data_IF_359803511653
#
_entry.id   IF_359803511653
#
_cell.length_a   1.000
_cell.length_b   1.000
_cell.length_c   1.000
_cell.angle_alpha   90.00
_cell.angle_beta   90.00
_cell.angle_gamma   90.00
#
_symmetry.space_group_name_H-M   'P 1'
#
loop_
_entity.id
_entity.type
_entity.pdbx_description
1 polymer ?
#
# COMPACT_ATOMS: atom_id res chain seq x y z
N UNK A 1 28.07 4.18 22.71
CA UNK A 1 27.74 2.77 22.40
C UNK A 1 27.11 2.99 21.40
N UNK A 2 26.33 3.78 20.87
CA UNK A 2 25.24 4.14 19.10
C UNK A 2 26.39 3.82 18.08
N UNK A 3 28.11 4.92 18.40
CA UNK A 3 29.35 4.43 17.20
C UNK A 3 29.58 3.08 17.20
N UNK A 4 29.88 2.12 18.39
CA UNK A 4 29.92 0.81 17.86
C UNK A 4 29.19 0.30 17.21
N UNK A 5 27.53 0.27 17.72
CA UNK A 5 26.54 -0.43 16.64
C UNK A 5 26.22 0.22 15.20
N UNK A 6 27.24 1.40 14.92
CA UNK A 6 26.86 1.98 13.71
C UNK A 6 28.37 1.18 13.22
N UNK A 7 29.28 0.78 13.77
CA UNK A 7 30.33 0.51 13.21
C UNK A 7 30.47 -1.01 12.65
N UNK A 8 29.21 -1.70 13.45
CA UNK A 8 29.47 -3.08 12.93
C UNK A 8 28.51 -2.95 11.99
N UNK A 9 27.28 -2.50 12.16
CA UNK A 9 26.34 -2.58 10.76
C UNK A 9 27.52 -1.96 9.42
N UNK A 10 27.54 -0.94 9.41
CA UNK A 10 28.43 -0.58 8.50
C UNK A 10 29.36 -1.72 8.08
N UNK A 11 30.25 -3.01 8.92
CA UNK A 11 31.43 -3.60 8.22
C UNK A 11 30.20 -4.59 7.81
N UNK A 12 29.21 -4.79 8.32
CA UNK A 12 28.12 -6.06 7.84
C UNK A 12 27.59 -5.74 6.45
N UNK A 13 27.15 -4.14 6.45
CA UNK A 13 26.66 -3.89 5.18
C UNK A 13 27.88 -3.88 3.84
N UNK A 14 29.18 -3.94 4.19
CA UNK A 14 29.99 -3.78 3.44
C UNK A 14 30.11 -5.11 2.86
N UNK A 15 30.28 -6.10 3.79
CA UNK A 15 31.16 -7.35 3.75
C UNK A 15 29.45 -7.76 2.73
N UNK A 16 28.45 -7.97 3.14
CA UNK A 16 27.24 -8.05 2.68
C UNK A 16 27.08 -7.56 0.91
N UNK A 17 27.22 -6.63 0.87
CA UNK A 17 27.38 -5.76 -0.64
C UNK A 17 27.87 -6.58 -1.63
N UNK A 18 29.03 -7.34 -1.20
CA UNK A 18 29.23 -8.34 -2.04
C UNK A 18 28.83 -9.29 -3.01
N UNK A 19 27.68 -10.28 -2.16
CA UNK A 19 26.83 -11.38 -2.83
C UNK A 19 27.51 -12.43 -2.22
N UNK A 20 28.38 -12.63 -1.42
CA UNK A 20 29.15 -13.59 -0.91
C UNK A 20 28.37 -14.38 0.52
N UNK A 21 27.43 -14.91 0.44
CA UNK A 21 26.87 -15.21 1.58
C UNK A 21 27.97 -16.20 2.65
N UNK A 22 28.81 -16.86 1.89
CA UNK A 22 30.38 -16.94 2.85
C UNK A 22 31.31 -16.33 4.19
N UNK A 23 30.70 -14.99 2.94
CA UNK A 23 31.92 -13.82 4.38
C UNK A 23 31.03 -13.51 5.23
N UNK A 24 29.99 -13.79 5.63
CA UNK A 24 29.40 -13.32 7.28
C UNK A 24 29.45 -14.33 7.95
N UNK A 25 30.00 -15.75 7.53
CA UNK A 25 30.76 -16.78 8.24
C UNK A 25 32.15 -16.90 8.82
N UNK A 26 33.07 -15.45 8.09
CA UNK A 26 34.22 -15.18 8.31
C UNK A 26 34.13 -14.32 9.38
N UNK A 27 33.15 -13.28 9.50
CA UNK A 27 33.66 -12.87 10.03
C UNK A 27 33.28 -13.21 12.04
N UNK A 28 32.22 -14.16 11.98
CA UNK A 28 32.00 -14.87 13.26
C UNK A 28 33.06 -15.88 14.02
N UNK A 29 33.87 -16.48 12.71
CA UNK A 29 34.99 -17.56 12.60
C UNK A 29 34.29 -18.61 12.69
N UNK A 30 33.18 -18.51 11.91
CA UNK A 30 32.84 -20.40 12.18
C UNK A 30 33.64 -20.59 10.63
N UNK A 31 33.70 -19.71 9.10
CA UNK A 31 35.07 -20.45 8.63
C UNK A 31 35.88 -19.52 8.36
N UNK A 32 36.89 -19.94 7.30
CA UNK A 32 38.34 -19.61 7.48
C UNK A 32 38.22 -19.25 5.92
N UNK A 33 38.39 -17.78 5.52
CA UNK A 33 38.64 -17.14 4.15
C UNK A 33 39.95 -16.75 4.01
N UNK A 34 40.99 -16.85 2.90
CA UNK A 34 42.04 -16.78 2.00
C UNK A 34 42.00 -15.18 2.52
N UNK A 35 43.81 -15.03 3.15
CA UNK A 35 43.79 -13.01 3.11
C UNK A 35 43.24 -12.32 3.91
N UNK A 36 42.23 -13.40 5.00
CA UNK A 36 41.59 -12.21 6.35
C UNK A 36 42.37 -13.02 7.44
N UNK A 37 42.23 -12.39 8.58
CA UNK A 37 42.81 -12.93 10.01
C UNK A 37 41.87 -14.18 10.41
N UNK A 38 42.04 -14.75 10.91
CA UNK A 38 41.24 -16.59 11.77
C UNK A 38 41.52 -15.91 12.93
N UNK A 39 40.07 -16.23 13.23
CA UNK A 39 39.61 -15.88 14.16
C UNK A 39 38.64 -17.13 15.01
N UNK A 40 38.71 -17.64 16.15
CA UNK A 40 38.27 -18.62 17.26
C UNK A 40 36.72 -18.16 16.24
N UNK A 41 35.40 -19.18 16.38
CA UNK A 41 33.91 -18.70 16.65
C UNK A 41 33.35 -18.05 17.58
N UNK A 42 33.19 -17.38 17.36
CA UNK A 42 32.49 -16.46 18.24
C UNK A 42 31.50 -16.95 19.24
N UNK A 43 30.80 -18.11 18.71
CA UNK A 43 30.08 -19.00 19.56
C UNK A 43 29.87 -20.42 18.61
N UNK A 44 29.84 -21.46 19.36
CA UNK A 44 29.61 -22.87 19.40
C UNK A 44 28.40 -23.07 18.56
N UNK A 45 27.82 -24.58 17.53
CA UNK A 45 26.42 -24.53 16.95
C UNK A 45 25.71 -24.98 18.19
N UNK A 46 25.90 -25.23 19.21
CA UNK A 46 25.11 -26.24 20.16
C UNK A 46 24.65 -24.72 21.06
N UNK A 47 25.59 -23.56 21.52
CA UNK A 47 25.16 -22.67 22.10
C UNK A 47 24.34 -21.63 21.37
N UNK A 48 24.60 -21.79 20.33
CA UNK A 48 23.05 -21.15 19.16
C UNK A 48 21.79 -21.88 18.89
N UNK A 49 21.88 -22.77 19.23
CA UNK A 49 20.68 -23.84 19.25
C UNK A 49 20.17 -23.65 20.68
N UNK A 50 21.07 -23.68 21.62
CA UNK A 50 20.28 -23.39 22.75
C UNK A 50 19.09 -22.03 23.14
N UNK A 51 21.13 -21.06 22.89
CA UNK A 51 19.72 -19.73 22.62
C UNK A 51 18.74 -19.47 21.58
N UNK A 52 18.63 -19.81 21.05
CA UNK A 52 17.33 -20.08 19.81
C UNK A 52 16.45 -20.84 20.35
N UNK A 53 16.22 -21.56 21.38
CA UNK A 53 15.24 -22.28 21.92
C UNK A 53 14.54 -21.64 22.99
N UNK A 54 15.58 -20.78 24.07
CA UNK A 54 15.33 -20.01 24.67
C UNK A 54 14.75 -18.72 24.42
N UNK A 55 14.92 -18.14 23.33
CA UNK A 55 14.78 -16.81 22.84
C UNK A 55 13.07 -17.12 22.28
N UNK A 56 12.87 -18.42 21.44
CA UNK A 56 11.67 -19.18 21.19
C UNK A 56 10.54 -19.35 21.97
N UNK A 57 11.04 -19.52 23.13
CA UNK A 57 10.69 -20.08 24.46
C UNK A 57 9.72 -18.79 25.23
N UNK A 58 10.65 -17.62 25.45
CA UNK A 58 10.29 -16.50 26.20
C UNK A 58 10.37 -15.55 25.23
N UNK A 59 10.03 -15.76 23.77
CA UNK A 59 9.66 -14.47 22.67
C UNK A 59 8.90 -13.48 23.20
N UNK A 60 7.76 -13.90 24.06
CA UNK A 60 6.87 -12.30 24.37
C UNK A 60 7.92 -11.86 25.35
N UNK A 61 8.53 -12.42 26.43
CA UNK A 61 9.17 -11.82 27.51
C UNK A 61 10.46 -10.67 26.59
N UNK A 62 11.13 -11.72 25.99
CA UNK A 62 12.30 -10.84 24.78
C UNK A 62 11.77 -9.95 24.44
N UNK A 63 10.54 -9.54 23.70
CA UNK A 63 10.04 -8.42 22.80
C UNK A 63 9.81 -7.50 23.93
N UNK A 64 8.95 -7.67 24.99
CA UNK A 64 8.35 -6.78 26.25
C UNK A 64 9.73 -5.67 26.22
N UNK A 65 10.54 -6.80 26.88
CA UNK A 65 12.09 -6.45 27.38
C UNK A 65 12.84 -5.56 26.42
N UNK A 66 12.75 -5.77 25.11
CA UNK A 66 13.66 -4.95 24.41
C UNK A 66 12.74 -3.69 23.79
N UNK A 67 11.09 -3.65 24.00
CA UNK A 67 10.71 -2.39 23.48
C UNK A 67 10.46 -1.06 24.99
N UNK A 68 10.68 -1.99 26.25
CA UNK A 68 10.92 -1.40 27.36
C UNK A 68 12.12 -0.42 27.92
N UNK A 69 13.12 -1.05 27.05
CA UNK A 69 14.43 -0.47 27.42
C UNK A 69 15.06 0.43 26.59
N UNK A 70 14.65 0.62 25.48
CA UNK A 70 15.09 1.58 24.79
C UNK A 70 16.34 1.66 23.99
N UNK A 71 16.93 0.49 24.37
CA UNK A 71 18.22 0.24 24.01
C UNK A 71 18.87 -1.07 22.91
N UNK A 72 18.89 -0.23 21.54
CA UNK A 72 19.53 -1.36 20.35
C UNK A 72 20.49 -1.26 19.85
N UNK A 73 21.30 -1.88 20.14
CA UNK A 73 22.63 -2.57 19.82
C UNK A 73 22.97 -4.01 20.73
N UNK A 74 23.17 -5.17 20.13
CA UNK A 74 24.38 -4.89 18.89
C UNK A 74 24.04 -5.95 17.65
N UNK A 75 23.45 -6.24 17.12
CA UNK A 75 23.68 -6.39 14.83
C UNK A 75 23.15 -7.78 15.08
N UNK A 76 21.36 -7.57 15.12
CA UNK A 76 20.73 -8.79 14.76
C UNK A 76 21.53 -10.18 14.97
N UNK A 77 21.44 -10.77 16.35
CA UNK A 77 21.83 -11.72 16.90
C UNK A 77 23.01 -12.18 16.66
N UNK A 78 24.22 -11.18 16.41
CA UNK A 78 25.61 -11.22 15.64
C UNK A 78 25.78 -12.55 15.06
N UNK A 79 24.76 -13.04 13.64
CA UNK A 79 25.08 -13.66 12.62
C UNK A 79 24.37 -15.28 13.25
N UNK A 80 23.20 -15.67 13.36
CA UNK A 80 22.89 -16.53 12.90
C UNK A 80 22.34 -16.83 11.44
N UNK A 81 23.62 -17.47 11.01
CA UNK A 81 24.20 -17.39 9.62
C UNK A 81 23.44 -18.80 9.13
N UNK A 82 23.24 -19.05 8.03
CA UNK A 82 22.17 -19.86 7.41
C UNK A 82 22.19 -21.19 7.15
N UNK A 83 22.92 -21.84 8.30
CA UNK A 83 23.28 -23.14 8.40
C UNK A 83 22.76 -24.06 9.50
N UNK A 84 21.05 -23.04 9.91
CA UNK A 84 20.39 -23.51 11.02
C UNK A 84 19.14 -24.57 10.45
N UNK A 85 18.94 -24.96 11.19
CA UNK A 85 17.33 -26.12 10.83
C UNK A 85 16.65 -25.54 11.01
N UNK A 86 16.17 -24.42 11.81
CA UNK A 86 15.10 -23.69 12.72
C UNK A 86 14.84 -22.23 11.54
N UNK A 87 14.62 -22.13 11.18
CA UNK A 87 14.42 -20.65 10.19
C UNK A 87 13.50 -20.32 10.76
N UNK A 88 11.90 -20.55 11.36
CA UNK A 88 10.73 -20.05 12.02
C UNK A 88 11.38 -19.56 12.69
N UNK A 89 12.25 -19.84 13.50
CA UNK A 89 12.40 -19.26 14.98
C UNK A 89 13.36 -17.76 14.80
N UNK A 90 14.06 -18.30 14.13
CA UNK A 90 14.75 -16.87 13.59
C UNK A 90 13.91 -16.13 12.52
N UNK A 91 13.05 -16.29 11.70
CA UNK A 91 12.38 -15.80 11.49
C UNK A 91 11.10 -14.52 12.04
N UNK A 92 10.65 -15.21 13.05
CA UNK A 92 9.66 -14.56 14.41
C UNK A 92 11.14 -13.74 14.80
N UNK A 93 11.63 -14.65 15.51
CA UNK A 93 12.42 -13.50 16.08
C UNK A 93 13.02 -11.82 15.52
N UNK A 94 13.64 -12.27 14.40
CA UNK A 94 14.23 -11.46 13.35
C UNK A 94 12.94 -10.15 13.37
N UNK A 95 11.68 -10.73 13.06
CA UNK A 95 10.54 -9.57 12.32
C UNK A 95 10.18 -9.16 13.66
N UNK A 96 10.80 -9.64 15.25
CA UNK A 96 9.77 -8.67 16.61
C UNK A 96 11.04 -8.02 16.93
N UNK A 97 12.09 -8.25 16.74
CA UNK A 97 13.68 -7.30 16.77
C UNK A 97 13.70 -5.78 15.83
N UNK A 98 12.37 -6.01 14.39
CA UNK A 98 12.27 -5.25 13.59
C UNK A 98 11.87 -3.94 13.38
N UNK A 99 10.48 -4.73 14.59
CA UNK A 99 9.82 -3.78 14.73
C UNK A 99 10.13 -2.82 15.65
N UNK A 100 10.85 -3.07 17.17
CA UNK A 100 11.63 -1.76 17.90
C UNK A 100 13.30 -1.57 17.61
N UNK A 101 13.95 -1.58 16.60
CA UNK A 101 15.20 -1.45 16.11
C UNK A 101 15.23 -0.03 16.02
N UNK A 102 16.12 0.29 16.77
CA UNK A 102 17.15 1.60 16.31
C UNK A 102 17.32 2.25 15.10
N UNK A 103 17.88 3.42 14.41
CA UNK A 103 18.57 3.70 13.67
C UNK A 103 20.00 3.52 13.03
N UNK A 104 20.45 2.74 14.40
CA UNK A 104 21.54 2.55 14.05
C UNK A 104 22.00 1.11 13.94
N UNK A 105 21.05 0.10 13.81
CA UNK A 105 20.92 -1.53 13.75
C UNK A 105 19.61 -1.11 12.08
N UNK A 106 18.88 -0.19 11.95
CA UNK A 106 18.22 -0.46 10.00
C UNK A 106 18.54 -1.27 9.24
N UNK A 107 20.10 -0.87 9.02
CA UNK A 107 20.62 -1.44 7.91
C UNK A 107 20.64 -2.99 7.70
N UNK A 108 21.03 -3.26 8.38
CA UNK A 108 21.56 -4.53 9.08
C UNK A 108 20.62 -5.98 9.31
N UNK A 109 19.56 -5.27 10.15
CA UNK A 109 17.93 -6.05 9.98
C UNK A 109 17.41 -5.87 8.72
N UNK A 110 17.42 -4.62 7.64
CA UNK A 110 16.76 -4.66 6.50
C UNK A 110 17.56 -5.75 5.87
N UNK A 111 18.74 -5.90 5.12
CA UNK A 111 19.34 -6.82 4.84
C UNK A 111 18.60 -8.19 5.31
N UNK A 112 18.70 -8.67 6.77
CA UNK A 112 18.24 -10.23 7.52
C UNK A 112 16.72 -10.56 6.86
N UNK A 113 16.21 -9.14 6.46
CA UNK A 113 14.61 -9.42 6.36
C UNK A 113 14.83 -9.16 4.95
N UNK A 114 15.42 -9.53 4.10
CA UNK A 114 15.39 -9.39 2.91
C UNK A 114 15.57 -10.83 2.42
N UNK A 115 16.11 -11.87 2.78
CA UNK A 115 16.42 -13.34 2.89
C UNK A 115 15.07 -13.77 3.31
N UNK A 116 14.27 -13.35 4.49
CA UNK A 116 12.98 -13.57 5.20
C UNK A 116 12.06 -13.70 4.02
N UNK A 117 12.01 -12.56 3.34
CA UNK A 117 10.94 -12.67 1.95
C UNK A 117 10.93 -13.47 1.16
N UNK A 118 12.01 -13.31 0.59
CA UNK A 118 12.87 -14.73 -0.35
C UNK A 118 12.90 -15.63 -0.30
N UNK A 119 11.82 -16.25 -0.94
CA UNK A 119 11.57 -17.42 -1.27
C UNK A 119 10.89 -19.14 -0.73
N UNK A 120 11.29 -19.73 -0.26
CA UNK A 120 10.50 -21.06 -0.03
C UNK A 120 10.00 -20.68 1.97
N UNK A 121 10.90 -19.65 2.99
CA UNK A 121 11.29 -19.38 4.15
C UNK A 121 10.06 -18.46 4.50
N UNK A 122 9.57 -17.81 4.10
CA UNK A 122 8.19 -17.16 4.91
C UNK A 122 7.05 -18.06 4.90
N UNK A 123 6.50 -19.08 3.61
CA UNK A 123 5.32 -19.62 3.72
C UNK A 123 6.16 -20.92 4.49
N UNK A 124 7.07 -21.11 5.35
CA UNK A 124 7.68 -21.88 6.45
C UNK A 124 7.26 -21.58 7.52
N UNK A 125 7.29 -20.15 7.93
CA UNK A 125 7.64 -19.64 8.85
C UNK A 125 5.87 -19.59 9.34
N UNK A 126 5.15 -18.51 8.17
CA UNK A 126 3.69 -18.69 8.06
C UNK A 126 2.94 -20.18 8.86
N UNK A 127 3.59 -21.18 8.51
CA UNK A 127 2.70 -22.75 8.79
C UNK A 127 3.31 -22.96 10.37
N UNK A 128 4.49 -22.75 10.61
CA UNK A 128 4.57 -23.11 11.70
C UNK A 128 5.00 -22.02 12.92
N UNK A 129 4.73 -20.54 12.94
CA UNK A 129 4.36 -19.59 13.86
C UNK A 129 3.50 -19.73 14.98
N UNK A 130 3.50 -20.20 16.17
CA UNK A 130 2.92 -19.91 17.22
C UNK A 130 2.71 -19.32 18.11
N UNK A 131 1.48 -18.71 18.10
CA UNK A 131 0.73 -17.77 18.73
C UNK A 131 1.17 -17.76 20.12
N UNK A 132 1.54 -17.15 20.99
CA UNK A 132 1.67 -17.07 22.76
C UNK A 132 0.19 -16.89 23.34
N UNK A 133 -0.19 -15.97 22.97
CA UNK A 133 -1.35 -15.74 23.70
C UNK A 133 -1.77 -14.00 23.05
N UNK A 134 -3.26 -13.49 23.67
CA UNK A 134 -3.56 -12.34 23.02
C UNK A 134 -3.07 -11.08 23.53
N UNK A 135 -2.71 -10.98 24.81
CA UNK A 135 -1.65 -9.61 24.61
C UNK A 135 -0.22 -9.71 23.82
N UNK A 136 0.40 -10.75 23.79
CA UNK A 136 1.64 -11.01 22.96
C UNK A 136 1.24 -10.36 21.73
N UNK A 137 -0.05 -10.67 20.82
CA UNK A 137 -0.19 -10.28 19.64
C UNK A 137 -0.83 -8.91 19.61
N UNK A 138 -1.38 -8.18 20.56
CA UNK A 138 -1.16 -6.94 20.78
C UNK A 138 -0.69 -6.09 20.43
N UNK A 139 0.89 -6.74 21.39
CA UNK A 139 1.74 -5.73 21.55
C UNK A 139 2.68 -6.11 20.12
N UNK A 140 3.00 -7.27 19.10
CA UNK A 140 3.25 -7.00 18.29
C UNK A 140 2.63 -5.91 17.10
N UNK A 141 1.35 -6.31 17.26
CA UNK A 141 0.65 -5.03 16.17
C UNK A 141 1.01 -3.62 16.47
N UNK A 142 0.46 -3.49 18.13
CA UNK A 142 1.08 -2.45 18.56
C UNK A 142 2.21 -1.72 18.41
N UNK A 143 3.80 -2.33 18.12
CA UNK A 143 4.72 -2.02 17.81
C UNK A 143 4.98 -1.42 16.32
N UNK A 144 4.43 -2.26 15.83
CA UNK A 144 4.20 -1.70 14.36
C UNK A 144 3.98 -0.52 13.78
N UNK A 145 2.25 -0.83 14.63
CA UNK A 145 2.02 0.98 14.40
C UNK A 145 3.20 1.51 15.19
N UNK A 146 3.34 1.88 15.89
CA UNK A 146 4.50 2.76 16.94
C UNK A 146 5.60 3.27 16.13
N UNK A 147 6.06 1.83 15.31
CA UNK A 147 7.25 2.23 14.60
C UNK A 147 7.14 3.29 13.24
N UNK A 148 5.93 3.36 13.04
CA UNK A 148 5.52 4.55 12.18
C UNK A 148 5.11 6.01 12.73
N UNK A 149 5.37 6.24 13.60
CA UNK A 149 5.39 7.26 14.74
C UNK A 149 6.89 7.00 15.43
N UNK A 150 8.38 7.34 14.98
CA UNK A 150 9.41 6.90 15.55
C UNK A 150 9.78 8.38 16.27
N UNK A 151 9.98 7.86 17.72
CA UNK A 151 10.42 9.24 18.74
C UNK A 151 11.92 9.47 17.72
N UNK A 152 12.39 11.24 17.55
CA UNK A 152 13.05 11.20 16.25
C UNK A 152 14.09 11.26 16.49
N UNK A 153 15.07 10.99 18.17
CA UNK A 153 16.04 10.70 18.29
C UNK A 153 16.84 9.36 18.28
N UNK A 154 15.66 8.43 18.38
CA UNK A 154 16.04 7.12 18.75
C UNK A 154 15.76 6.57 17.34
N UNK A 155 14.85 6.55 16.44
CA UNK A 155 14.60 6.24 15.43
C UNK A 155 14.43 6.56 14.29
N UNK A 156 14.97 6.37 13.05
CA UNK A 156 14.59 6.37 11.55
C UNK A 156 13.32 6.33 11.19
N UNK A 157 13.17 7.15 10.18
CA UNK A 157 11.45 6.82 9.48
C UNK A 157 11.49 5.43 8.95
N UNK A 158 10.58 4.46 8.88
CA UNK A 158 10.73 3.11 8.45
C UNK A 158 11.13 3.48 6.62
N UNK A 159 11.94 2.19 6.17
CA UNK A 159 11.67 2.75 4.50
C UNK A 159 10.38 2.12 4.36
N UNK A 160 9.82 3.15 2.83
CA UNK A 160 8.44 2.75 2.42
C UNK A 160 8.63 0.95 2.11
N UNK A 161 9.48 0.61 1.66
CA UNK A 161 9.53 -0.90 1.10
C UNK A 161 9.43 -1.78 2.39
N UNK A 162 9.71 -1.35 3.48
CA UNK A 162 9.63 -2.47 4.63
C UNK A 162 8.31 -2.36 5.24
N UNK A 163 7.14 -1.33 5.00
CA UNK A 163 6.24 -1.28 5.51
C UNK A 163 5.49 -2.82 5.25
N UNK A 164 5.33 -3.27 3.51
CA UNK A 164 4.05 -4.19 3.31
C UNK A 164 5.27 -5.53 3.68
N UNK A 165 6.52 -5.14 3.64
CA UNK A 165 7.27 -6.41 3.92
C UNK A 165 6.52 -7.03 5.68
N UNK A 166 6.81 -5.86 6.38
CA UNK A 166 6.27 -6.74 7.20
C UNK A 166 4.55 -6.63 7.83
N UNK A 167 3.67 -6.12 6.92
CA UNK A 167 2.35 -5.68 7.02
C UNK A 167 1.68 -7.43 6.96
N UNK A 168 2.75 -8.31 5.78
CA UNK A 168 2.33 -9.82 5.21
C UNK A 168 2.49 -10.51 6.76
N UNK A 169 3.93 -10.15 7.31
CA UNK A 169 4.22 -10.90 8.22
C UNK A 169 3.61 -10.55 9.30
N UNK A 170 2.75 -9.15 9.89
CA UNK A 170 2.14 -8.91 10.53
C UNK A 170 0.49 -9.69 10.87
N UNK A 171 -0.26 -9.76 9.17
CA UNK A 171 -1.58 -11.02 9.25
C UNK A 171 -1.71 -12.06 9.98
N UNK A 172 -0.61 -12.53 10.27
CA UNK A 172 -0.62 -13.84 11.55
C UNK A 172 -0.96 -13.21 12.86
N UNK A 173 -0.64 -11.86 13.35
CA UNK A 173 -0.90 -11.59 14.90
C UNK A 173 -2.50 -11.31 14.55
N UNK A 174 -3.10 -10.84 13.87
CA UNK A 174 -4.46 -10.44 13.19
C UNK A 174 -5.38 -11.27 14.05
N UNK A 175 -5.46 -11.52 15.13
CA UNK A 175 -6.34 -12.39 15.48
C UNK A 175 -7.81 -11.72 16.49
N UNK A 176 -8.69 -12.52 16.87
CA UNK A 176 -9.81 -11.97 17.47
C UNK A 176 -9.45 -11.31 19.22
N UNK A 177 -10.22 -9.94 18.97
CA UNK A 177 -9.05 -9.51 20.27
C UNK A 177 -8.40 -8.45 19.52
N UNK A 178 -8.02 -8.12 18.47
CA UNK A 178 -7.13 -7.18 17.74
C UNK A 178 -8.01 -6.20 16.86
N UNK A 179 -9.38 -6.54 17.06
CA UNK A 179 -10.16 -5.76 15.94
C UNK A 179 -10.01 -3.83 16.15
N UNK A 180 -9.78 -3.50 17.02
CA UNK A 180 -9.63 -2.03 17.61
C UNK A 180 -7.77 -1.60 17.40
N UNK A 181 -7.34 -2.56 16.13
CA UNK A 181 -5.79 -2.09 16.27
C UNK A 181 -5.78 -1.65 14.38
N UNK A 182 -7.08 -2.32 14.07
CA UNK A 182 -7.24 -3.02 12.22
C UNK A 182 -6.93 -1.25 11.62
N UNK A 183 -7.95 -0.50 11.78
CA UNK A 183 -8.04 1.03 11.66
C UNK A 183 -6.62 1.66 11.83
N UNK A 184 -5.46 1.85 12.74
CA UNK A 184 -4.28 2.13 12.66
C UNK A 184 -3.33 1.18 11.57
N UNK A 185 -3.36 0.04 11.50
CA UNK A 185 -2.59 -0.59 10.87
C UNK A 185 -3.04 -0.18 9.33
N UNK A 186 -3.96 0.25 8.40
CA UNK A 186 -4.69 0.78 7.51
C UNK A 186 -4.23 2.40 7.35
N UNK A 187 -4.03 2.90 8.43
CA UNK A 187 -4.02 4.23 8.41
C UNK A 187 -2.44 4.78 8.16
N UNK A 188 -1.50 3.95 8.72
CA UNK A 188 0.11 4.23 9.42
C UNK A 188 0.97 4.06 7.94
N UNK A 189 0.16 2.62 7.69
CA UNK A 189 1.02 1.95 6.25
C UNK A 189 0.59 3.01 5.05
N UNK A 190 -0.38 3.48 4.67
CA UNK A 190 -0.88 4.39 4.30
C UNK A 190 -0.33 5.55 3.60
N UNK A 191 -0.43 5.95 5.01
CA UNK A 191 0.32 7.48 5.31
C UNK A 191 1.81 7.54 5.33
N UNK A 192 2.78 6.59 5.48
CA UNK A 192 3.46 6.49 5.20
C UNK A 192 4.50 6.51 3.77
N UNK A 193 3.56 5.68 3.04
CA UNK A 193 3.96 5.74 1.74
C UNK A 193 3.76 6.86 0.54
N UNK A 194 2.53 7.92 1.43
CA UNK A 194 2.54 9.22 1.24
C UNK A 194 2.96 10.16 1.25
N UNK A 195 3.35 9.77 2.46
CA UNK A 195 5.06 11.00 2.98
C UNK A 195 6.31 10.42 1.95
N UNK A 196 6.85 9.39 1.84
CA UNK A 196 7.64 9.00 1.01
C UNK A 196 7.26 9.43 -0.43
N UNK A 197 5.84 9.45 -1.30
CA UNK A 197 6.23 9.88 -2.64
C UNK A 197 5.90 11.43 -2.65
N UNK A 198 5.60 12.21 -1.56
CA UNK A 198 5.89 13.92 -1.45
C UNK A 198 7.10 14.18 -1.14
N UNK A 199 8.11 13.03 -0.92
CA UNK A 199 9.66 13.51 -0.93
C UNK A 199 10.46 12.20 -1.15
N UNK A 200 10.30 12.27 -2.33
CA UNK A 200 11.08 10.64 -2.83
C UNK A 200 12.18 10.80 -2.58
N UNK A 201 12.90 9.66 -1.96
CA UNK A 201 14.18 9.36 -1.85
C UNK A 201 15.33 9.18 -3.30
N UNK A 202 15.78 9.79 -3.79
CA UNK A 202 16.59 9.26 -4.86
C UNK A 202 17.39 7.98 -5.09
N UNK A 203 16.97 7.39 -4.08
CA UNK A 203 17.19 5.96 -4.50
C UNK A 203 16.41 5.35 -4.87
N UNK A 204 15.32 5.42 -4.85
CA UNK A 204 14.08 4.50 -5.37
C UNK A 204 13.37 5.69 -6.96
N UNK A 205 13.16 4.28 -7.58
CA UNK A 205 12.33 4.57 -9.23
C UNK A 205 11.13 4.46 -8.67
N UNK A 206 10.45 5.02 -9.41
CA UNK A 206 8.63 5.17 -9.84
C UNK A 206 7.81 3.80 -9.82
N UNK A 207 8.90 2.23 -10.46
CA UNK A 207 8.60 1.17 -10.15
C UNK A 207 8.71 0.62 -8.65
N UNK A 208 9.16 0.86 -7.71
CA UNK A 208 9.62 0.93 -6.31
C UNK A 208 7.96 1.09 -5.31
N UNK A 209 7.50 1.92 -5.90
CA UNK A 209 6.55 2.92 -5.07
C UNK A 209 5.21 1.75 -5.53
N UNK A 210 5.57 1.69 -6.89
CA UNK A 210 3.52 0.88 -7.49
C UNK A 210 4.28 -0.54 -6.67
N UNK A 211 5.32 -1.37 -6.88
CA UNK A 211 5.42 -2.34 -6.02
C UNK A 211 4.91 -2.56 -4.47
N UNK A 212 5.74 -1.80 -3.88
CA UNK A 212 5.13 -1.20 -2.29
C UNK A 212 3.93 -0.69 -1.57
N UNK A 213 3.11 -0.64 -3.20
CA UNK A 213 1.36 0.30 -2.96
C UNK A 213 0.67 -1.27 -3.17
N UNK A 214 1.11 -1.91 -4.46
CA UNK A 214 0.84 -3.43 -4.50
C UNK A 214 0.51 -4.23 -3.40
N UNK A 215 1.84 -4.36 -2.53
CA UNK A 215 2.07 -5.22 -1.54
C UNK A 215 1.34 -5.13 -0.39
N UNK A 216 1.08 -3.43 -0.15
CA UNK A 216 0.71 -3.02 1.19
C UNK A 216 -1.41 -3.43 0.60
N UNK A 217 -1.42 -3.11 -0.83
CA UNK A 217 -2.86 -3.94 -1.03
C UNK A 217 -3.23 -5.09 -1.14
N UNK A 218 -2.48 -6.24 -0.87
CA UNK A 218 -2.24 -7.55 -1.00
C UNK A 218 -2.70 -7.83 0.20
N UNK A 219 -2.05 -7.31 1.14
CA UNK A 219 -1.70 -7.54 2.61
C UNK A 219 -3.08 -7.24 3.03
N UNK A 220 -3.64 -6.04 2.71
CA UNK A 220 -4.71 -5.22 3.39
C UNK A 220 -5.76 -6.39 2.61
N UNK A 221 -5.93 -6.87 1.78
CA UNK A 221 -7.11 -7.83 1.30
C UNK A 221 -7.20 -9.25 2.48
N UNK A 222 -6.09 -9.20 2.43
CA UNK A 222 -5.73 -10.59 3.53
C UNK A 222 -5.86 -10.44 4.69
N UNK A 223 -5.82 -8.87 5.33
CA UNK A 223 -6.72 -8.71 6.47
C UNK A 223 -7.83 -8.72 6.70
N UNK A 224 -8.98 -8.08 5.60
CA UNK A 224 -10.05 -7.64 5.41
C UNK A 224 -10.56 -9.32 5.35
N UNK A 225 -10.09 -9.66 4.78
CA UNK A 225 -10.78 -11.26 4.60
C UNK A 225 -10.51 -12.54 6.08
N UNK A 226 -9.81 -11.89 6.94
CA UNK A 226 -9.54 -12.15 8.35
C UNK A 226 -10.96 -12.53 9.08
N UNK A 227 -11.32 -13.79 10.25
CA UNK A 227 -12.37 -13.67 10.76
C UNK A 227 -12.61 -12.59 12.07
N UNK A 228 -11.25 -12.04 12.07
CA UNK A 228 -10.73 -10.72 13.06
C UNK A 228 -12.11 -9.51 12.53
N UNK A 229 -11.54 -9.25 10.92
CA UNK A 229 -12.25 -8.08 10.66
C UNK A 229 -13.74 -8.17 10.21
N UNK A 230 -14.36 -9.68 10.27
CA UNK A 230 -15.67 -9.79 10.48
C UNK A 230 -16.14 -9.87 11.91
N UNK A 231 -15.71 -9.44 12.85
CA UNK A 231 -15.95 -9.35 14.22
C UNK A 231 -15.80 -7.57 14.80
N UNK A 232 -15.41 -6.83 13.73
CA UNK A 232 -15.67 -5.64 14.03
C UNK A 232 -17.04 -5.20 14.21
N UNK A 233 -17.03 -3.95 15.18
CA UNK A 233 -18.66 -2.83 15.79
C UNK A 233 -18.21 -2.04 14.72
N UNK A 234 -19.86 -1.00 15.10
CA UNK A 234 -20.34 0.12 14.10
C UNK A 234 -19.26 1.43 14.40
N UNK A 235 -18.40 1.05 15.12
CA UNK A 235 -17.57 2.42 16.35
C UNK A 235 -16.06 1.78 14.89
N UNK A 236 -16.18 0.70 15.35
CA UNK A 236 -14.68 -0.18 14.13
C UNK A 236 -14.81 0.61 12.75
N UNK A 237 -16.07 -0.08 12.50
CA UNK A 237 -15.92 0.54 10.89
C UNK A 237 -16.00 1.73 10.46
N UNK A 238 -16.32 2.89 11.47
CA UNK A 238 -16.57 4.03 10.91
C UNK A 238 -15.16 4.79 11.14
N UNK A 239 -13.97 4.40 12.42
CA UNK A 239 -12.42 4.66 12.56
C UNK A 239 -11.69 3.95 11.15
N UNK A 240 -12.19 2.69 10.59
CA UNK A 240 -11.65 2.27 9.94
C UNK A 240 -12.26 2.88 8.12
N UNK A 241 -13.30 3.30 7.76
CA UNK A 241 -13.86 4.53 6.64
C UNK A 241 -12.99 5.99 7.20
N UNK A 242 -12.77 6.81 7.65
CA UNK A 242 -12.42 7.69 8.75
C UNK A 242 -10.77 7.54 8.02
N UNK A 243 -10.44 6.38 8.41
CA UNK A 243 -8.91 6.50 8.36
C UNK A 243 -8.36 5.72 6.63
N UNK A 244 -9.62 5.30 5.75
CA UNK A 244 -9.37 5.01 4.50
C UNK A 244 -10.10 6.50 3.85
N UNK A 245 -10.88 7.26 4.39
CA UNK A 245 -10.97 8.61 3.75
C UNK A 245 -9.90 9.36 3.62
N UNK A 246 -9.24 9.82 5.09
CA UNK A 246 -8.20 10.63 5.63
C UNK A 246 -6.55 10.32 5.04
N UNK A 247 -6.92 9.02 4.36
CA UNK A 247 -5.67 8.56 4.16
C UNK A 247 -5.32 8.70 2.38
N UNK A 248 -6.61 8.97 1.88
CA UNK A 248 -6.81 8.89 0.47
C UNK A 248 -6.50 7.75 0.05
N UNK A 249 -6.79 6.35 0.10
CA UNK A 249 -6.74 5.30 -0.32
C UNK A 249 -6.94 4.54 -2.13
N UNK A 250 -7.89 5.38 -2.18
CA UNK A 250 -8.51 5.31 -3.64
C UNK A 250 -7.86 6.08 -4.33
N UNK A 251 -7.09 7.68 -4.28
CA UNK A 251 -5.99 7.93 -4.63
C UNK A 251 -4.87 7.55 -4.72
N UNK A 252 -4.55 7.24 -3.95
CA UNK A 252 -2.95 6.12 -3.78
C UNK A 252 -3.08 5.59 -4.89
N UNK A 253 -4.02 4.30 -5.13
CA UNK A 253 -5.05 3.52 -5.71
C UNK A 253 -4.27 3.62 -7.05
N UNK A 254 -4.78 4.96 -7.55
CA UNK A 254 -4.85 5.92 -9.04
C UNK A 254 -3.31 6.47 -9.18
N UNK A 255 -2.52 6.66 -8.12
CA UNK A 255 -1.54 7.06 -8.19
C UNK A 255 -0.40 5.80 -8.25
N UNK A 256 -0.41 4.50 -8.11
CA UNK A 256 0.18 3.78 -8.47
C UNK A 256 -0.09 3.57 -10.30
N UNK A 257 -1.62 3.35 -10.42
CA UNK A 257 -1.95 3.01 -11.87
C UNK A 257 -1.40 4.21 -12.77
N UNK A 258 -1.37 5.51 -11.81
CA UNK A 258 -0.50 6.19 -13.34
C UNK A 258 1.55 6.45 -13.28
N UNK A 259 1.73 5.15 -12.23
CA UNK A 259 3.17 5.24 -12.22
C UNK A 259 4.03 4.11 -12.84
N UNK A 260 2.27 3.03 -13.27
CA UNK A 260 2.67 2.13 -13.97
C UNK A 260 3.72 2.34 -15.70
N UNK A 261 4.62 1.72 -16.04
CA UNK A 261 5.38 1.75 -16.84
C UNK A 261 4.40 1.23 -18.10
N UNK A 262 4.20 1.92 -19.51
CA UNK A 262 3.89 1.34 -20.48
C UNK A 262 4.63 0.57 -21.28
N UNK A 263 4.26 -0.67 -21.93
CA UNK A 263 4.56 -1.44 -22.76
C UNK A 263 5.76 -1.23 -23.56
N UNK A 264 5.12 0.10 -24.35
CA UNK A 264 6.67 1.06 -25.24
C UNK A 264 7.61 1.24 -24.20
N UNK A 265 7.52 1.96 -23.12
CA UNK A 265 8.90 1.85 -22.39
C UNK A 265 9.92 0.76 -22.15
N UNK A 266 11.23 1.15 -22.11
CA UNK A 266 11.90 0.01 -21.77
C UNK A 266 11.94 -0.69 -20.27
N UNK A 267 11.12 -1.60 -20.73
CA UNK A 267 11.19 -2.56 -19.07
C UNK A 267 12.81 -2.44 -17.94
N UNK A 268 11.82 -1.55 -17.25
CA UNK A 268 13.15 -1.36 -15.61
C UNK A 268 13.58 -2.71 -15.29
N UNK A 269 15.04 -2.85 -15.89
CA UNK A 269 15.63 -4.17 -15.59
C UNK A 269 15.67 -4.94 -14.22
N UNK A 270 14.96 -4.14 -13.49
CA UNK A 270 15.12 -4.76 -12.15
C UNK A 270 13.83 -4.62 -11.46
N UNK A 271 12.57 -4.94 -10.89
CA UNK A 271 11.57 -5.04 -10.22
C UNK A 271 10.57 -5.86 -11.25
N UNK A 272 10.30 -7.15 -11.42
CA UNK A 272 8.78 -7.60 -12.37
C UNK A 272 7.64 -6.77 -11.32
N UNK A 273 7.05 -6.04 -11.57
CA UNK A 273 5.55 -5.68 -10.67
C UNK A 273 4.91 -4.54 -11.54
N UNK A 274 4.69 -4.69 -12.58
CA UNK A 274 3.12 -4.08 -13.13
C UNK A 274 1.96 -4.71 -13.48
N UNK A 275 2.60 -6.00 -13.80
CA UNK A 275 1.87 -6.81 -14.23
C UNK A 275 0.67 -7.31 -13.44
N UNK A 276 0.91 -7.90 -12.34
CA UNK A 276 0.10 -8.31 -11.20
C UNK A 276 -0.13 -7.26 -10.69
N UNK A 277 -0.39 -5.84 -10.62
CA UNK A 277 -0.46 -4.74 -9.52
C UNK A 277 -2.16 -4.46 -10.06
N UNK A 278 -2.65 -4.34 -11.00
CA UNK A 278 -3.95 -4.54 -11.55
C UNK A 278 -4.76 -5.41 -11.05
N UNK A 279 -4.68 -6.86 -10.98
CA UNK A 279 -5.97 -7.28 -10.44
C UNK A 279 -5.41 -7.49 -8.80
N UNK A 280 -4.11 -7.31 -8.11
CA UNK A 280 -4.49 -7.08 -6.95
C UNK A 280 -4.81 -6.01 -6.18
N UNK A 281 -5.00 -4.47 -6.74
CA UNK A 281 -5.69 -3.67 -6.45
C UNK A 281 -7.47 -4.03 -6.40
N UNK A 282 -8.08 -4.27 -7.80
CA UNK A 282 -9.33 -5.08 -7.87
C UNK A 282 -9.52 -6.34 -6.78
N UNK A 283 -8.56 -6.71 -6.39
CA UNK A 283 -9.03 -7.86 -4.89
C UNK A 283 -9.11 -6.93 -4.22
N UNK A 284 -8.53 -6.30 -4.02
CA UNK A 284 -8.87 -5.38 -2.47
C UNK A 284 -10.10 -4.69 -2.36
N UNK A 285 -10.50 -3.96 -3.12
CA UNK A 285 -11.53 -3.01 -2.97
C UNK A 285 -12.78 -3.91 -3.49
N UNK A 286 -12.62 -5.20 -3.99
CA UNK A 286 -13.97 -6.41 -4.16
C UNK A 286 -14.21 -7.03 -2.05
N UNK A 287 -12.69 -7.01 -2.01
CA UNK A 287 -12.90 -7.87 -0.50
C UNK A 287 -13.65 -6.93 0.41
N UNK A 288 -12.99 -5.38 0.45
CA UNK A 288 -13.46 -4.49 0.52
C UNK A 288 -14.98 -4.02 0.92
N UNK A 289 -15.85 -4.12 -0.60
CA UNK A 289 -17.07 -4.02 -0.43
C UNK A 289 -17.99 -5.28 -0.19
N UNK A 290 -17.60 -6.18 0.00
CA UNK A 290 -17.81 -7.76 0.75
C UNK A 290 -17.83 -7.72 1.92
N UNK A 291 -16.79 -6.92 2.68
CA UNK A 291 -16.61 -7.26 4.44
C UNK A 291 -17.21 -6.31 5.10
N UNK A 292 -17.86 -4.95 4.42
CA UNK A 292 -17.72 -3.80 4.89
C UNK A 292 -19.48 -3.70 4.82
N UNK A 293 -20.17 -2.98 5.97
CA UNK A 293 -21.80 -3.11 5.69
C UNK A 293 -21.85 -1.62 4.66
N UNK A 294 -22.99 -2.31 4.37
CA UNK A 294 -23.59 -1.29 2.89
C UNK A 294 -23.48 0.37 3.25
N UNK A 295 -23.83 1.00 4.92
CA UNK A 295 -23.53 2.15 4.89
C UNK A 295 -22.38 3.00 4.79
N UNK A 296 -21.51 2.33 5.14
CA UNK A 296 -19.74 2.63 5.41
C UNK A 296 -19.27 2.71 3.92
N UNK A 297 -19.99 1.60 2.89
CA UNK A 297 -19.28 1.90 1.14
C UNK A 297 -20.11 3.36 1.19
N UNK A 298 -21.05 3.56 0.90
CA UNK A 298 -22.10 4.95 0.73
C UNK A 298 -21.19 6.17 0.92
N UNK A 299 -20.29 6.14 2.53
CA UNK A 299 -19.82 7.02 2.96
C UNK A 299 -18.33 7.12 2.01
N UNK A 300 -17.65 6.04 1.81
CA UNK A 300 -16.52 6.05 0.91
C UNK A 300 -16.73 6.88 -0.21
N UNK A 301 -17.63 5.91 -1.05
CA UNK A 301 -18.55 6.39 -2.23
C UNK A 301 -19.11 7.73 -2.67
N UNK A 302 -19.54 8.33 -1.62
CA UNK A 302 -20.09 9.40 -1.31
C UNK A 302 -18.75 11.22 -1.40
N UNK A 303 -17.49 10.48 -0.78
CA UNK A 303 -16.34 11.23 -0.53
C UNK A 303 -15.53 10.97 -1.45
N UNK A 304 -15.56 9.88 -2.44
CA UNK A 304 -14.41 9.71 -3.44
C UNK A 304 -14.92 9.72 -4.86
N UNK A 305 -16.59 9.80 -4.82
CA UNK A 305 -16.52 10.03 -6.70
C UNK A 305 -15.96 11.05 -7.05
N UNK A 306 -16.12 12.27 -6.86
CA UNK A 306 -15.31 13.42 -7.55
C UNK A 306 -14.17 12.78 -8.24
N UNK A 307 -12.92 12.60 -7.53
CA UNK A 307 -11.90 12.34 -7.87
C UNK A 307 -11.66 11.33 -8.31
N UNK A 308 -12.35 9.98 -7.78
CA UNK A 308 -12.93 8.82 -9.38
C UNK A 308 -13.23 8.79 -10.17
N UNK A 309 -14.17 9.63 -10.35
CA UNK A 309 -14.56 10.18 -11.61
C UNK A 309 -13.76 10.87 -12.91
N UNK A 310 -13.36 12.29 -11.48
CA UNK A 310 -11.98 12.50 -12.92
C UNK A 310 -10.93 11.43 -13.61
N UNK A 311 -10.72 10.76 -12.61
CA UNK A 311 -9.16 9.43 -13.06
C UNK A 311 -10.06 9.11 -13.73
N UNK A 312 -10.89 8.32 -13.37
CA UNK A 312 -11.73 7.37 -14.96
C UNK A 312 -11.78 8.46 -16.18
N UNK A 313 -11.82 9.74 -16.11
CA UNK A 313 -11.91 10.28 -17.48
C UNK A 313 -10.36 10.89 -17.98
N UNK A 314 -9.51 10.95 -17.01
CA UNK A 314 -8.18 10.76 -17.61
C UNK A 314 -8.08 9.46 -18.21
N UNK A 315 -8.33 8.55 -17.94
CA UNK A 315 -7.98 7.23 -18.53
C UNK A 315 -8.90 6.92 -19.59
N UNK A 316 -9.65 7.60 -19.48
CA UNK A 316 -10.79 7.10 -21.16
C UNK A 316 -9.89 8.08 -22.21
N UNK A 317 -9.53 9.27 -21.65
CA UNK A 317 -8.64 10.59 -22.82
C UNK A 317 -7.27 10.32 -23.24
N UNK A 318 -6.48 9.33 -22.02
CA UNK A 318 -4.93 9.90 -21.87
C UNK A 318 -4.56 8.88 -23.39
N UNK A 319 -5.29 7.93 -23.79
CA UNK A 319 -4.28 7.39 -25.02
C UNK A 319 -4.56 8.19 -26.20
N UNK A 320 -5.44 8.92 -26.38
CA UNK A 320 -5.69 10.51 -27.44
C UNK A 320 -4.91 11.51 -27.10
N UNK A 321 -5.06 11.89 -25.69
CA UNK A 321 -3.78 13.12 -25.41
C UNK A 321 -2.02 12.77 -26.15
N UNK A 322 -2.44 11.65 -25.38
CA UNK A 322 -1.03 11.41 -25.19
C UNK A 322 -0.45 10.59 -26.72
N UNK A 323 -1.21 10.45 -27.87
CA UNK A 323 -0.88 9.59 -28.76
C UNK A 323 -0.49 8.39 -28.59
N UNK A 324 -0.91 7.65 -27.81
CA UNK A 324 -0.36 6.34 -27.09
C UNK A 324 -0.25 5.34 -28.69
N UNK A 325 0.52 4.63 -28.51
CA UNK A 325 1.05 3.20 -29.87
C UNK A 325 -0.02 2.02 -29.61
N UNK A 326 -0.55 1.23 -29.98
CA UNK A 326 -1.67 0.48 -29.79
C UNK A 326 -1.37 -0.74 -28.55
N UNK A 327 -0.32 -0.63 -28.66
CA UNK A 327 0.01 -1.88 -26.97
C UNK A 327 -0.21 -1.09 -25.66
N UNK A 328 0.30 0.22 -25.67
CA UNK A 328 -0.47 1.45 -24.72
C UNK A 328 -1.30 1.33 -24.65
N UNK A 329 -2.20 1.63 -25.50
CA UNK A 329 -3.68 1.88 -25.92
C UNK A 329 -4.58 0.84 -25.29
N UNK A 330 -4.10 -0.69 -25.48
CA UNK A 330 -4.59 -1.54 -24.98
C UNK A 330 -4.20 -1.67 -23.68
N UNK A 331 -3.35 -1.41 -22.91
CA UNK A 331 -2.98 -0.77 -21.37
C UNK A 331 -3.50 -0.05 -20.60
N UNK A 332 -3.67 1.21 -21.42
CA UNK A 332 -4.86 2.14 -20.98
C UNK A 332 -6.11 1.68 -20.91
N UNK A 333 -6.52 1.04 -21.57
CA UNK A 333 -8.24 -0.17 -21.72
C UNK A 333 -7.81 -0.90 -20.22
N UNK A 334 -6.99 -1.49 -20.12
CA UNK A 334 -6.92 -2.62 -18.66
C UNK A 334 -7.22 -1.50 -17.54
N UNK A 335 -6.13 -0.42 -17.49
CA UNK A 335 -6.34 0.24 -16.48
C UNK A 335 -7.87 1.00 -16.48
N UNK A 336 -8.56 1.08 -17.32
CA UNK A 336 -9.95 2.00 -16.96
C UNK A 336 -10.77 0.70 -16.55
N UNK A 337 -11.09 -0.40 -17.22
CA UNK A 337 -11.73 -1.43 -17.00
C UNK A 337 -11.57 -1.53 -15.43
N UNK A 338 -10.44 -1.85 -14.82
CA UNK A 338 -9.89 -2.25 -12.95
C UNK A 338 -10.71 -0.86 -12.99
N UNK A 339 -10.49 -0.08 -13.10
CA UNK A 339 -10.92 1.42 -12.50
C UNK A 339 -12.64 1.57 -12.31
N UNK A 340 -13.34 0.59 -13.21
CA UNK A 340 -14.78 0.76 -13.43
C UNK A 340 -15.07 -0.44 -12.66
N UNK A 341 -14.13 -1.09 -12.57
CA UNK A 341 -14.40 -2.29 -11.58
C UNK A 341 -14.16 -1.36 -9.85
N UNK A 342 -13.70 -1.37 -9.39
CA UNK A 342 -13.04 -0.26 -8.43
C UNK A 342 -14.28 0.87 -8.03
N UNK A 343 -14.97 1.10 -9.39
CA UNK A 343 -16.48 1.68 -9.28
C UNK A 343 -17.07 0.80 -8.97
N UNK A 344 -17.62 -0.21 -9.69
CA UNK A 344 -18.60 -0.44 -9.31
C UNK A 344 -18.32 -1.42 -7.31
N UNK A 345 -17.27 -2.03 -7.50
CA UNK A 345 -17.06 -2.30 -5.88
C UNK A 345 -17.50 -1.00 -4.55
N UNK A 346 -17.52 0.01 -5.34
CA UNK A 346 -18.28 1.24 -4.38
C UNK A 346 -19.17 1.63 -4.80
N UNK A 347 -19.70 0.77 -5.62
CA UNK A 347 -21.39 0.79 -5.72
C UNK A 347 -21.59 2.34 -6.91
N UNK A 348 -20.49 2.33 -7.71
CA UNK A 348 -21.35 3.54 -8.61
C UNK A 348 -21.84 2.79 -9.76
N UNK A 349 -23.02 3.44 -10.25
CA UNK A 349 -23.69 3.09 -11.90
C UNK A 349 -22.20 3.72 -12.78
N UNK A 350 -21.84 3.19 -13.56
CA UNK A 350 -21.32 3.46 -15.02
C UNK A 350 -21.82 3.03 -16.00
N UNK A 351 -22.52 3.95 -16.34
CA UNK A 351 -23.02 3.83 -17.92
C UNK A 351 -21.49 3.15 -18.84
N UNK A 352 -21.56 2.57 -19.38
CA UNK A 352 -20.55 2.75 -20.17
C UNK A 352 -19.94 2.72 -21.16
N UNK A 353 -21.71 3.31 -21.67
CA UNK A 353 -21.40 4.33 -22.91
C UNK A 353 -22.27 5.97 -22.59
N UNK A 354 -22.12 6.68 -21.65
CA UNK A 354 -22.03 7.82 -21.35
C UNK A 354 -21.26 8.31 -21.28
N UNK A 355 -20.32 8.93 -22.68
CA UNK A 355 -19.40 9.90 -23.23
C UNK A 355 -20.46 10.89 -22.59
N UNK A 356 -20.16 11.22 -21.37
CA UNK A 356 -20.18 12.57 -21.40
C UNK A 356 -20.13 13.90 -22.05
N UNK A 357 -20.61 14.58 -22.61
CA UNK A 357 -20.40 15.49 -23.80
C UNK A 357 -21.37 16.84 -23.26
N UNK A 358 -20.93 17.82 -22.86
CA UNK A 358 -21.11 18.92 -22.16
C UNK A 358 -21.87 19.48 -23.59
N UNK A 359 -23.36 19.60 -23.64
CA UNK A 359 -24.16 19.90 -25.05
C UNK A 359 -24.01 21.55 -25.59
N UNK A 360 -23.26 22.20 -24.35
CA UNK A 360 -23.17 23.35 -25.07
C UNK A 360 -22.27 23.55 -25.77
N UNK A 361 -22.49 23.35 -27.21
CA UNK A 361 -21.58 23.54 -28.41
C UNK A 361 -20.27 24.38 -28.46
N UNK A 362 -20.04 25.08 -27.62
CA UNK A 362 -18.71 26.04 -27.25
C UNK A 362 -18.63 26.30 -25.74
N UNK A 363 -18.13 25.06 -25.50
CA UNK A 363 -17.60 24.54 -23.87
C UNK A 363 -16.97 24.65 -24.76
N UNK A 364 -15.52 25.62 -23.37
CA UNK A 364 -13.93 25.06 -23.44
C UNK A 364 -13.69 23.71 -22.75
N UNK A 365 -14.63 23.41 -22.22
CA UNK A 365 -14.47 22.02 -21.85
C UNK A 365 -15.11 20.91 -21.83
N UNK A 366 -15.53 20.69 -23.25
CA UNK A 366 -17.38 19.92 -23.77
C UNK A 366 -16.91 18.48 -23.61
N UNK A 367 -16.07 17.90 -22.85
CA UNK A 367 -16.14 16.63 -22.56
C UNK A 367 -16.24 16.21 -21.07
N UNK A 368 -15.79 17.84 -20.40
CA UNK A 368 -16.64 18.05 -19.04
C UNK A 368 -15.94 17.29 -17.90
N UNK A 369 -14.82 17.37 -18.30
CA UNK A 369 -13.51 16.86 -16.88
C UNK A 369 -13.80 16.50 -15.46
N UNK A 370 -14.75 17.55 -15.02
CA UNK A 370 -15.15 17.75 -14.01
C UNK A 370 -17.25 16.77 -13.73
N UNK A 371 -17.18 16.14 -15.08
CA UNK A 371 -18.45 15.21 -14.81
C UNK A 371 -20.08 16.05 -15.04
N UNK A 372 -21.03 15.60 -15.59
CA UNK A 372 -22.11 16.45 -15.78
C UNK A 372 -22.13 16.93 -13.74
N UNK A 373 -22.21 17.95 -14.16
CA UNK A 373 -23.03 19.03 -12.99
C UNK A 373 -24.60 19.52 -12.73
N UNK A 374 -25.00 19.58 -14.34
CA UNK A 374 -25.88 19.99 -14.08
C UNK A 374 -26.90 19.70 -14.93
N UNK A 375 -28.59 19.23 -15.35
CA UNK A 375 -28.98 18.55 -16.43
C UNK A 375 -29.99 19.50 -16.67
N UNK A 376 -30.73 19.45 -17.47
CA UNK A 376 -31.66 20.51 -18.31
C UNK A 376 -33.36 20.13 -17.00
N UNK A 377 -33.60 21.31 -16.79
CA UNK A 377 -34.63 21.19 -15.74
C UNK A 377 -36.12 20.79 -16.59
N UNK A 378 -36.14 20.60 -17.68
CA UNK A 378 -36.94 20.72 -18.28
C UNK A 378 -37.62 19.51 -18.79
N UNK A 379 -36.30 18.52 -19.42
CA UNK A 379 -36.21 17.22 -19.87
C UNK A 379 -35.27 16.21 -19.52
N UNK A 380 -34.47 16.35 -18.37
CA UNK A 380 -33.39 16.17 -18.02
C UNK A 380 -32.52 15.22 -18.92
N UNK A 381 -32.76 15.14 -20.12
CA UNK A 381 -31.67 14.98 -21.39
C UNK A 381 -30.72 15.55 -21.89
N UNK A 382 -30.68 16.86 -21.41
CA UNK A 382 -29.66 18.42 -21.45
C UNK A 382 -28.50 18.00 -20.25
N UNK A 383 -27.31 17.80 -20.61
CA UNK A 383 -26.14 17.73 -20.14
C UNK A 383 -25.22 18.69 -20.17
N UNK A 384 -24.75 19.39 -18.84
CA UNK A 384 -23.60 20.50 -19.00
C UNK A 384 -22.87 20.26 -17.69
N UNK A 385 -21.53 20.40 -18.15
CA UNK A 385 -20.82 20.41 -17.10
C UNK A 385 -20.34 21.64 -15.90
N UNK A 386 -20.90 22.46 -16.19
CA UNK A 386 -21.14 23.94 -15.18
C UNK A 386 -22.68 24.64 -15.46
N UNK A 387 -23.01 25.54 -14.46
CA UNK A 387 -23.90 25.68 -14.59
C UNK A 387 -24.00 27.46 -15.66
N UNK A 388 -22.72 27.66 -15.87
CA UNK A 388 -22.18 28.82 -17.13
C UNK A 388 -23.10 28.03 -18.14
N UNK A 389 -22.34 27.12 -18.55
CA UNK A 389 -22.55 26.33 -19.76
C UNK A 389 -24.07 25.72 -19.83
N UNK A 390 -24.93 25.85 -19.38
CA UNK A 390 -26.41 25.84 -18.84
C UNK A 390 -26.99 26.58 -19.51
N UNK A 391 -26.44 27.87 -18.64
CA UNK A 391 -27.24 29.29 -18.90
C UNK A 391 -26.58 29.55 -20.28
N UNK A 392 -25.28 29.43 -20.30
CA UNK A 392 -25.07 30.23 -22.38
C UNK A 392 -25.71 29.16 -23.55
N UNK A 393 -25.96 27.86 -23.09
CA UNK A 393 -26.45 26.99 -24.16
C UNK A 393 -27.97 27.93 -24.08
N UNK A 394 -28.62 28.04 -23.53
CA UNK A 394 -29.77 28.53 -23.60
C UNK A 394 -29.91 29.92 -23.97
N UNK A 395 -28.53 30.53 -23.38
CA UNK A 395 -29.00 32.56 -24.01
C UNK A 395 -28.54 32.30 -25.82
N UNK A 396 -27.77 31.91 -26.22
CA UNK A 396 -27.04 32.02 -27.24
C UNK A 396 -27.30 31.04 -28.13
N UNK A 397 -28.29 30.07 -27.95
CA UNK A 397 -29.25 29.21 -28.94
C UNK A 397 -28.24 28.15 -29.28
N UNK A 398 -27.33 26.79 -28.37
CA UNK A 398 -26.83 25.81 -28.99
C UNK A 398 -27.66 24.62 -28.89
N UNK A 399 -27.23 23.35 -29.52
CA UNK A 399 -27.53 22.22 -29.71
C UNK A 399 -28.78 21.59 -28.77
N UNK A 400 -28.69 21.70 -27.67
CA UNK A 400 -29.89 21.16 -26.99
C UNK A 400 -31.02 22.48 -26.89
N UNK A 401 -30.46 23.17 -26.47
CA UNK A 401 -31.51 24.92 -26.75
C UNK A 401 -32.45 24.49 -27.81
N UNK A 402 -31.94 24.60 -28.94
CA UNK A 402 -32.72 24.03 -30.26
C UNK A 402 -33.45 22.83 -30.30
N UNK A 403 -33.23 21.89 -29.40
CA UNK A 403 -33.78 20.31 -29.59
C UNK A 403 -34.62 20.52 -28.87
N UNK A 404 -34.64 21.01 -27.13
CA UNK A 404 -35.41 20.66 -26.14
C UNK A 404 -37.08 21.21 -26.35
N UNK A 405 -37.67 19.68 -26.87
CA UNK A 405 -39.15 20.07 -27.26
C UNK A 405 -40.13 20.49 -25.59
N UNK A 406 -39.53 20.23 -24.33
CA UNK A 406 -40.61 20.89 -23.26
C UNK A 406 -40.17 22.23 -23.12
N UNK A 407 -39.05 23.17 -23.28
CA UNK A 407 -38.76 24.61 -23.51
C UNK A 407 -39.58 25.15 -24.53
N UNK A 408 -39.14 24.58 -25.47
CA UNK A 408 -40.37 25.04 -27.29
C UNK A 408 -41.75 24.99 -26.37
N UNK A 409 -42.38 24.16 -25.76
CA UNK A 409 -43.50 24.27 -25.28
C UNK A 409 -43.86 25.09 -24.34
N UNK A 410 -43.07 25.64 -23.40
CA UNK A 410 -43.29 26.41 -22.78
C UNK A 410 -43.07 28.42 -23.36
N UNK A 411 -42.28 28.11 -24.58
CA UNK A 411 -42.11 29.61 -25.25
C UNK A 411 -43.29 29.56 -26.17
N UNK A 412 -44.19 28.72 -26.44
CA UNK A 412 -45.64 28.70 -27.71
C UNK A 412 -46.57 29.12 -26.83
N UNK A 413 -46.50 29.01 -25.20
CA UNK A 413 -47.75 29.45 -24.04
C UNK A 413 -47.35 31.36 -23.65
N UNK A 414 -46.47 31.81 -24.65
CA UNK A 414 -46.63 33.55 -24.36
C UNK A 414 -48.15 33.87 -25.01
N UNK A 415 -49.04 34.40 -24.76
CA UNK A 415 -49.88 35.36 -25.33
C UNK A 415 -49.74 36.56 -25.83
N UNK A 416 -49.53 36.63 -26.97
CA UNK A 416 -49.19 37.58 -27.99
C UNK A 416 -49.65 38.67 -27.38
N UNK A 417 -49.07 39.43 -26.47
CA UNK A 417 -49.42 41.34 -25.50
C UNK A 417 -49.81 41.99 -26.62
#
# INVERSE_FOLDING_TARGET
MQILGHYVSVTIWQEISTKDESRLNWITGWINVEGRPKHPPLATIPDIELLSTMLWDDRKLFFKSLKSTYYPGISAVIFVNPIMPHLTILNEIAFRYYLIATSDQQHAISYMNMDIGAGKHLSSWERNTQLVDLEDCREVVGAYVGRFNPHPILYYPISVLDGPIFLRSLAQFVVPGTEDLLPAILGVTAKRIWEEIKDPSEEYKPDVYVDCIRDTFTNYATIIQSRTFSRMNDTLFQELVDHIIKQDLIDLAARAMLLLELPSEPPAHHLAGSADYLPRIQRFYRHLSESIPKQYIFMISDHFFPEWFKFRSYLTWCPEIRRLVPGDRDHMKKCLWVWNDIGRALGYQILENSQFKCLYARCHDPLGMEGVQFTCPICHNGAYCRARCQSLDWKFGGLHADSCIGAKALVIFRPSV
#
